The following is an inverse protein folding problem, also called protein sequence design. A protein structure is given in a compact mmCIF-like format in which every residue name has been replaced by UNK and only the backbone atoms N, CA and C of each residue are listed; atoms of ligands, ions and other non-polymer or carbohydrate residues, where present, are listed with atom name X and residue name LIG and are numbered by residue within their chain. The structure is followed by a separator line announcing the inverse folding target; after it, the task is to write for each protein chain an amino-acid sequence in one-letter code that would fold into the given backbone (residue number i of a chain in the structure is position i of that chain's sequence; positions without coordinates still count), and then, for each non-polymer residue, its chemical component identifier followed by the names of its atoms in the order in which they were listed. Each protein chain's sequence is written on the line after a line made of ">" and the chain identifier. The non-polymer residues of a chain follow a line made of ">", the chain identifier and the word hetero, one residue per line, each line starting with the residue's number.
data_IF_100000546170
#
_entry.id   IF_100000546170
#
_cell.length_a   1.000
_cell.length_b   1.000
_cell.length_c   1.000
_cell.angle_alpha   90.00
_cell.angle_beta   90.00
_cell.angle_gamma   90.00
#
_symmetry.space_group_name_H-M   'P 1'
#
loop_
_entity.id
_entity.type
_entity.pdbx_description
1 polymer ?
#
# COMPACT_ATOMS: atom_id res chain seq x y z
N UNK A 1 8.27 -9.46 4.31
CA UNK A 1 8.07 -8.15 4.40
C UNK A 1 9.44 -7.38 4.19
N UNK A 2 9.39 -5.97 4.42
CA UNK A 2 10.16 -5.56 3.51
C UNK A 2 11.36 -5.27 4.87
N UNK A 3 12.83 -5.42 4.12
CA UNK A 3 13.87 -5.84 4.54
C UNK A 3 14.19 -4.27 5.25
N UNK A 4 13.59 -3.19 4.96
CA UNK A 4 14.81 -1.67 4.86
C UNK A 4 13.83 -1.17 5.14
N UNK A 5 13.30 0.10 6.26
CA UNK A 5 12.89 1.40 7.00
C UNK A 5 13.72 2.48 7.28
N UNK A 6 13.27 3.53 7.33
CA UNK A 6 13.66 5.06 7.53
C UNK A 6 13.04 5.24 8.97
N UNK A 7 14.56 5.40 9.60
CA UNK A 7 14.12 6.15 10.82
C UNK A 7 13.82 7.40 10.92
N UNK A 8 13.18 8.02 12.11
CA UNK A 8 12.29 8.72 12.01
C UNK A 8 13.51 10.34 12.09
N UNK A 9 14.79 10.09 12.63
CA UNK A 9 15.62 10.70 13.04
C UNK A 9 16.32 10.57 11.50
N UNK A 10 16.70 9.65 10.85
CA UNK A 10 17.47 9.72 9.23
C UNK A 10 15.65 10.70 8.62
N UNK A 11 14.98 10.75 8.64
CA UNK A 11 13.50 11.12 7.73
C UNK A 11 13.73 12.52 8.17
N UNK A 12 13.77 12.95 9.09
CA UNK A 12 13.88 14.25 9.97
C UNK A 12 15.34 15.19 9.70
N UNK A 13 16.49 14.49 9.17
CA UNK A 13 17.84 14.74 8.66
C UNK A 13 17.47 15.18 7.39
N UNK A 14 16.67 14.63 6.51
CA UNK A 14 16.12 14.37 5.16
C UNK A 14 15.38 15.57 4.91
N UNK A 15 16.10 16.72 4.51
CA UNK A 15 15.07 18.12 4.46
C UNK A 15 13.90 17.58 3.56
N UNK A 16 14.34 17.32 2.49
CA UNK A 16 13.42 16.73 1.10
C UNK A 16 12.10 16.15 1.54
N UNK A 17 12.34 14.96 2.58
CA UNK A 17 11.46 14.31 2.79
C UNK A 17 10.60 15.11 4.43
N UNK A 18 11.39 15.61 5.14
CA UNK A 18 10.93 16.14 6.39
C UNK A 18 9.45 17.38 6.10
N UNK A 19 10.31 17.95 5.02
CA UNK A 19 9.60 18.99 4.34
C UNK A 19 8.79 18.51 3.73
N UNK A 20 8.71 17.67 2.97
CA UNK A 20 7.32 17.73 2.10
C UNK A 20 6.59 16.45 2.77
N UNK A 21 6.44 15.74 3.84
CA UNK A 21 6.04 14.56 4.08
C UNK A 21 5.72 15.00 5.59
N UNK A 22 4.56 14.48 6.37
CA UNK A 22 4.24 14.64 7.58
C UNK A 22 4.07 13.19 7.98
N UNK A 23 5.15 12.78 9.21
CA UNK A 23 4.75 11.30 9.46
C UNK A 23 3.67 11.19 10.14
N UNK A 24 2.37 10.50 10.13
CA UNK A 24 1.56 9.73 10.57
C UNK A 24 1.69 8.75 12.11
N UNK A 25 2.52 8.39 11.57
CA UNK A 25 2.53 7.00 12.34
C UNK A 25 4.46 6.25 12.30
N UNK A 26 4.88 5.39 13.19
CA UNK A 26 5.87 5.11 13.48
C UNK A 26 5.41 2.81 14.30
N UNK A 27 6.24 2.33 13.22
CA UNK A 27 6.31 1.28 14.11
C UNK A 27 7.84 0.91 14.36
N UNK A 28 7.82 -0.53 14.70
CA UNK A 28 8.73 -0.91 15.74
C UNK A 28 9.34 -2.31 15.11
N UNK A 29 10.28 -2.62 14.82
CA UNK A 29 11.04 -4.11 13.85
C UNK A 29 11.41 -5.07 15.28
N UNK A 30 11.74 -6.18 14.85
CA UNK A 30 12.23 -7.07 15.54
C UNK A 30 13.19 -7.24 16.64
N UNK A 31 14.21 -6.30 15.88
CA UNK A 31 15.47 -6.15 16.62
C UNK A 31 15.30 -4.75 17.38
N UNK A 32 13.76 -3.52 17.73
CA UNK A 32 13.26 -2.92 18.34
C UNK A 32 13.72 -1.63 18.03
N UNK A 33 14.04 -1.51 16.69
CA UNK A 33 14.08 -0.28 16.37
C UNK A 33 13.00 -0.11 15.47
N UNK A 34 12.87 1.88 15.68
CA UNK A 34 11.84 2.13 15.55
C UNK A 34 12.01 2.80 14.05
N UNK A 35 11.03 2.69 12.89
CA UNK A 35 11.12 3.24 11.95
C UNK A 35 9.83 4.28 11.06
N UNK A 36 9.61 5.21 9.96
CA UNK A 36 8.50 5.36 9.84
C UNK A 36 7.42 4.14 8.99
N UNK A 37 6.18 4.56 9.66
CA UNK A 37 5.51 3.11 9.06
C UNK A 37 4.81 4.22 8.29
N UNK A 38 3.84 5.14 8.44
CA UNK A 38 2.83 5.78 6.93
C UNK A 38 3.30 7.84 7.02
N UNK A 39 3.31 8.18 6.10
CA UNK A 39 3.61 9.48 5.59
C UNK A 39 2.32 9.97 5.00
N UNK A 40 2.55 11.49 5.41
CA UNK A 40 0.94 11.88 4.08
C UNK A 40 1.72 13.13 3.92
N UNK A 41 1.96 13.84 2.29
CA UNK A 41 2.22 14.88 2.31
C UNK A 41 1.93 16.08 2.94
N UNK A 42 2.36 17.25 3.09
CA UNK A 42 1.81 18.49 3.79
C UNK A 42 0.73 19.14 2.73
N UNK A 43 1.27 19.06 1.02
CA UNK A 43 0.50 20.36 0.14
C UNK A 43 0.34 19.15 -1.07
N UNK A 44 0.45 17.88 -0.93
CA UNK A 44 0.24 16.97 -2.44
C UNK A 44 -1.22 15.82 -1.95
N UNK A 45 -1.78 15.24 -2.70
CA UNK A 45 -2.03 13.84 -2.52
C UNK A 45 -1.48 13.00 -2.87
N UNK A 46 -0.55 12.78 -1.94
CA UNK A 46 0.54 11.92 -1.74
C UNK A 46 0.33 11.08 -0.41
N UNK A 47 -0.27 10.12 -0.03
CA UNK A 47 -0.03 9.12 1.42
C UNK A 47 1.21 7.80 1.03
N UNK A 48 1.90 7.33 1.72
CA UNK A 48 2.48 6.37 1.33
C UNK A 48 2.95 5.28 2.58
N UNK A 49 2.54 4.15 2.70
CA UNK A 49 2.58 2.83 3.64
C UNK A 49 3.92 2.40 3.41
N UNK A 50 4.63 1.93 4.68
CA UNK A 50 5.38 1.37 5.03
C UNK A 50 5.04 -0.79 4.86
N UNK A 51 3.86 -0.76 5.65
CA UNK A 51 2.96 -1.99 5.24
C UNK A 51 2.42 -1.90 4.66
N UNK A 52 1.88 -3.11 4.45
CA UNK A 52 0.99 -3.74 3.46
C UNK A 52 -0.72 -4.00 3.95
N UNK A 53 -1.75 -2.89 3.74
CA UNK A 53 -3.23 -2.98 4.03
C UNK A 53 -3.42 -4.33 3.08
N UNK A 54 -3.49 -4.30 1.82
CA UNK A 54 -3.83 -5.25 0.73
C UNK A 54 -3.45 -6.39 1.47
N UNK A 55 -2.91 -7.16 2.25
CA UNK A 55 -2.37 -8.45 2.66
C UNK A 55 -3.57 -9.08 3.50
N UNK A 56 -4.48 -7.72 4.01
CA UNK A 56 -5.23 -8.87 5.64
C UNK A 56 -6.49 -9.38 4.85
N UNK A 57 -7.13 -8.77 3.49
CA UNK A 57 -8.37 -9.32 3.05
C UNK A 57 -7.72 -10.25 1.92
N UNK A 58 -7.17 -10.64 1.25
CA UNK A 58 -6.52 -10.69 -0.14
C UNK A 58 -5.54 -11.64 -0.57
N UNK A 59 -4.47 -11.74 1.10
CA UNK A 59 -3.12 -12.66 0.62
C UNK A 59 -3.29 -14.08 1.67
N UNK A 60 -2.90 -15.37 1.75
CA UNK A 60 -3.30 -16.20 2.50
C UNK A 60 -1.69 -17.16 2.85
N UNK A 61 -0.80 -16.57 1.84
CA UNK A 61 0.39 -17.15 1.85
C UNK A 61 1.14 -17.51 2.96
N UNK A 62 0.90 -16.45 3.89
CA UNK A 62 1.88 -16.52 4.88
C UNK A 62 1.10 -16.40 6.64
N UNK A 63 1.12 -16.95 7.19
CA UNK A 63 0.23 -17.16 8.65
C UNK A 63 0.55 -16.07 9.56
N UNK A 64 1.84 -15.11 8.97
CA UNK A 64 2.03 -13.88 10.05
C UNK A 64 0.81 -12.53 9.23
N UNK A 65 0.17 -12.81 8.70
CA UNK A 65 -0.69 -11.92 7.73
C UNK A 65 -1.98 -11.93 8.76
N UNK A 66 -2.15 -10.60 9.48
CA UNK A 66 -3.08 -10.39 10.44
C UNK A 66 -4.85 -10.33 9.54
N UNK A 67 -5.56 -11.65 9.86
CA UNK A 67 -6.51 -11.47 9.44
C UNK A 67 -7.60 -11.91 10.44
N UNK A 68 -7.94 -10.80 10.90
CA UNK A 68 -8.84 -10.64 12.09
C UNK A 68 -9.75 -9.20 11.27
N UNK A 69 -11.04 -9.43 12.18
CA UNK A 69 -12.01 -8.40 11.55
C UNK A 69 -11.49 -7.39 11.22
N UNK A 70 -11.01 -6.56 12.42
CA UNK A 70 -9.94 -5.27 12.47
C UNK A 70 -9.10 -5.00 11.31
N UNK A 71 -8.67 -6.05 11.03
CA UNK A 71 -7.23 -6.22 10.11
C UNK A 71 -8.18 -5.94 8.63
N UNK A 72 -8.99 -6.57 8.15
CA UNK A 72 -9.86 -6.08 7.36
C UNK A 72 -10.39 -5.22 6.85
N UNK A 73 -11.11 -4.62 8.05
CA UNK A 73 -11.50 -3.02 8.30
C UNK A 73 -10.47 -2.55 8.15
N UNK A 74 -9.08 -2.25 8.51
CA UNK A 74 -8.14 -1.27 7.83
C UNK A 74 -7.85 -1.68 6.13
N UNK A 75 -7.52 -2.86 5.56
CA UNK A 75 -7.84 -2.46 4.67
C UNK A 75 -8.83 -2.10 4.17
N UNK A 76 -9.96 -1.74 4.23
CA UNK A 76 -11.24 -1.43 3.78
C UNK A 76 -11.40 -0.11 4.10
N UNK A 77 -10.71 0.48 5.08
CA UNK A 77 -10.67 1.92 5.39
C UNK A 77 -9.21 2.89 4.29
N UNK A 78 -8.40 1.75 3.99
CA UNK A 78 -7.54 2.52 3.43
C UNK A 78 -7.50 2.56 1.61
N UNK A 79 -8.20 1.81 1.56
CA UNK A 79 -8.87 1.51 0.42
C UNK A 79 -10.33 2.28 -0.07
N UNK A 80 -11.55 2.97 0.71
CA UNK A 80 -12.02 3.74 1.15
C UNK A 80 -11.26 5.28 0.36
N UNK A 81 -10.41 5.59 1.29
CA UNK A 81 -9.48 6.68 1.56
C UNK A 81 -9.03 6.79 0.36
N UNK A 82 -8.19 5.99 -0.16
CA UNK A 82 -7.50 6.36 -1.77
C UNK A 82 -8.40 6.09 -2.90
N UNK A 83 -9.82 5.66 -2.86
CA UNK A 83 -10.74 5.96 -4.03
C UNK A 83 -11.73 7.12 -3.68
N UNK A 84 -11.20 8.01 -2.57
CA UNK A 84 -12.52 9.07 -2.05
C UNK A 84 -11.36 10.30 -2.62
N UNK A 85 -10.14 10.02 -2.15
CA UNK A 85 -8.87 11.22 -3.08
C UNK A 85 -9.02 10.96 -4.15
N UNK A 86 -9.21 10.01 -5.13
CA UNK A 86 -9.01 9.87 -6.71
C UNK A 86 -10.67 10.18 -7.53
N UNK A 87 -11.43 10.94 -6.60
CA UNK A 87 -12.78 11.14 -7.09
C UNK A 87 -12.88 12.90 -7.03
N UNK A 88 -11.73 13.22 -6.11
CA UNK A 88 -11.35 14.65 -6.61
C UNK A 88 -10.69 15.06 -7.80
N UNK A 89 -10.48 14.14 -8.26
CA UNK A 89 -9.67 14.36 -9.91
C UNK A 89 -10.57 14.12 -10.84
N UNK A 90 -10.19 15.59 -11.54
CA UNK A 90 -11.20 16.00 -12.77
C UNK A 90 -11.15 14.97 -14.28
N UNK A 91 -10.41 14.08 -14.51
CA UNK A 91 -9.45 13.19 -15.60
C UNK A 91 -11.10 12.29 -15.72
N UNK A 92 -11.33 12.44 -16.83
CA UNK A 92 -12.32 11.93 -17.37
C UNK A 92 -11.79 11.36 -19.12
N UNK A 93 -11.23 10.13 -19.21
CA UNK A 93 -10.69 9.20 -20.22
C UNK A 93 -12.22 8.88 -21.02
N UNK A 94 -11.61 9.03 -22.34
CA UNK A 94 -12.79 8.70 -23.23
C UNK A 94 -13.14 7.07 -23.14
N UNK A 95 -14.58 6.43 -23.07
CA UNK A 95 -15.32 5.11 -22.90
C UNK A 95 -14.62 4.33 -23.42
N UNK A 96 -14.22 4.30 -24.42
CA UNK A 96 -13.57 3.46 -25.32
C UNK A 96 -11.89 3.08 -25.11
N UNK A 97 -11.28 4.45 -24.64
CA UNK A 97 -9.92 3.99 -23.89
C UNK A 97 -10.18 3.81 -22.15
N UNK A 98 -10.63 3.86 -21.64
CA UNK A 98 -11.04 3.16 -20.06
C UNK A 98 -11.39 1.53 -20.78
N UNK A 99 -12.28 1.29 -21.51
CA UNK A 99 -12.44 -0.53 -21.66
C UNK A 99 -11.17 -1.44 -22.39
N UNK A 100 -10.91 -0.12 -23.17
CA UNK A 100 -9.78 -1.19 -23.52
C UNK A 100 -8.22 -0.99 -22.58
N UNK A 101 -8.53 -0.52 -21.24
CA UNK A 101 -7.25 -0.39 -20.29
C UNK A 101 -7.84 -0.72 -19.05
N UNK A 102 -8.89 -1.81 -19.00
CA UNK A 102 -9.73 -1.91 -17.68
C UNK A 102 -8.78 -3.26 -17.41
N UNK A 103 -8.42 -4.01 -16.06
CA UNK A 103 -7.78 -5.08 -15.37
C UNK A 103 -8.69 -6.04 -16.07
N UNK A 104 -9.84 -5.89 -15.91
CA UNK A 104 -11.06 -7.12 -16.70
C UNK A 104 -10.40 -7.77 -17.84
N UNK A 105 -9.37 -7.37 -19.02
CA UNK A 105 -8.69 -7.97 -19.50
C UNK A 105 -7.55 -8.83 -20.25
N UNK A 106 -7.19 -8.85 -18.43
CA UNK A 106 -6.49 -9.62 -18.37
C UNK A 106 -6.44 -10.73 -17.26
N UNK A 107 -6.34 -12.11 -17.71
CA UNK A 107 -6.23 -13.64 -16.72
C UNK A 107 -5.15 -13.37 -15.83
N UNK A 108 -5.46 -13.43 -14.00
CA UNK A 108 -4.59 -13.66 -12.81
C UNK A 108 -3.76 -15.08 -13.35
N UNK A 109 -2.51 -15.32 -12.99
CA UNK A 109 -1.68 -16.67 -12.65
C UNK A 109 -1.76 -17.15 -11.59
N UNK A 110 -2.63 -18.04 -10.82
CA UNK A 110 -2.42 -18.50 -9.34
C UNK A 110 -1.19 -18.84 -8.82
N UNK A 111 -0.40 -18.27 -7.98
CA UNK A 111 0.97 -18.59 -7.58
C UNK A 111 1.23 -18.84 -5.92
N UNK A 112 -0.33 -19.31 -5.58
CA UNK A 112 -0.52 -19.07 -3.90
C UNK A 112 0.08 -20.82 -3.30
N UNK A 113 0.21 -21.47 -4.20
CA UNK A 113 0.40 -23.00 -3.94
C UNK A 113 1.52 -23.19 -2.96
N UNK A 114 2.86 -21.94 -3.23
CA UNK A 114 3.99 -22.33 -3.03
C UNK A 114 3.91 -21.67 -1.38
N UNK A 115 2.61 -20.76 -0.99
CA UNK A 115 2.75 -20.92 0.68
C UNK A 115 3.96 -19.67 0.75
N UNK A 116 4.01 -18.46 -0.18
CA UNK A 116 4.81 -17.51 -0.27
C UNK A 116 4.52 -16.68 -1.19
N UNK A 117 4.83 -15.63 -1.41
CA UNK A 117 4.70 -14.20 -2.29
C UNK A 117 3.06 -13.85 -2.37
N UNK A 118 2.67 -13.81 -3.43
CA UNK A 118 1.08 -13.67 -3.68
C UNK A 118 0.35 -14.77 -4.25
N UNK A 119 -0.74 -14.80 -3.59
CA UNK A 119 -1.57 -15.72 -4.44
C UNK A 119 -2.33 -15.40 -5.83
N UNK A 120 -2.50 -14.59 -6.32
CA UNK A 120 -2.59 -14.30 -8.18
C UNK A 120 -1.92 -13.30 -8.27
N UNK A 121 -1.00 -13.55 -9.70
CA UNK A 121 -0.72 -12.16 -9.90
C UNK A 121 -1.03 -12.05 -11.72
N UNK A 122 -0.85 -10.88 -11.86
CA UNK A 122 -0.62 -10.69 -13.25
C UNK A 122 0.26 -10.54 -14.43
N UNK A 123 0.58 -11.06 -15.33
CA UNK A 123 2.10 -11.49 -16.04
C UNK A 123 1.57 -10.44 -17.44
N UNK A 124 2.57 -9.42 -17.56
CA UNK A 124 2.23 -8.67 -18.87
C UNK A 124 3.63 -8.93 -19.41
N UNK A 125 3.63 -9.13 -20.83
CA UNK A 125 4.33 -9.01 -21.90
C UNK A 125 4.43 -8.22 -22.94
#
# INVERSE_FOLDING_TARGET
>A
MGQYGISPERFQENQNLSSFFKVLTTSTDEDNKVYVSTVHSHSYPVTAFQWHPEKNAFEWGLSMIPHSEEAVQVTQHVANFLVSEARKSLNRPPSRRVLDNLIYNYSPTYCGKAGKGYDEVYIFS
#
